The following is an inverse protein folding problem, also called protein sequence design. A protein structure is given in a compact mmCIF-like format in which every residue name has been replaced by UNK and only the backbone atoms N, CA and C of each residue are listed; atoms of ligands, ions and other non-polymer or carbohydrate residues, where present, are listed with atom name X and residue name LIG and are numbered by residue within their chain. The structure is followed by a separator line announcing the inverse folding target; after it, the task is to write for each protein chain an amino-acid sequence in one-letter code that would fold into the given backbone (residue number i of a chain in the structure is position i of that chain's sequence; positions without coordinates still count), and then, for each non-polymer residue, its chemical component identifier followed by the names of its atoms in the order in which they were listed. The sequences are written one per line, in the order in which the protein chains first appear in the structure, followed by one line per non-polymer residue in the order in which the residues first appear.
data_IF_494004656024
#
_entry.id   IF_494004656024
#
_cell.length_a   1.000
_cell.length_b   1.000
_cell.length_c   1.000
_cell.angle_alpha   90.00
_cell.angle_beta   90.00
_cell.angle_gamma   90.00
#
_symmetry.space_group_name_H-M   'P 1'
#
loop_
_entity.id
_entity.type
_entity.pdbx_description
1 polymer ?
#
# COMPACT_ATOMS: atom_id res chain seq x y z
N UNK A 1 4.05 -4.69 -15.99
CA UNK A 1 3.12 -5.93 -16.19
C UNK A 1 3.52 -6.30 -14.41
N UNK A 2 2.62 -7.30 -14.01
CA UNK A 2 2.90 -7.41 -12.78
C UNK A 2 3.35 -8.87 -12.33
N UNK A 3 4.30 -8.98 -11.81
CA UNK A 3 5.14 -9.71 -11.59
C UNK A 3 5.26 -10.74 -10.02
N UNK A 4 4.78 -11.35 -9.72
CA UNK A 4 5.02 -12.35 -8.48
C UNK A 4 6.43 -13.31 -8.74
N UNK A 5 7.12 -13.16 -8.25
CA UNK A 5 8.51 -13.85 -7.77
C UNK A 5 8.89 -14.26 -6.74
N UNK A 6 9.65 -15.57 -6.54
CA UNK A 6 9.72 -16.41 -5.37
C UNK A 6 11.27 -16.20 -5.81
N UNK A 7 11.94 -15.71 -4.21
CA UNK A 7 13.13 -15.83 -4.73
C UNK A 7 14.16 -15.81 -2.80
N UNK A 8 15.55 -16.13 -2.51
CA UNK A 8 15.86 -15.90 -1.56
C UNK A 8 16.49 -14.36 -1.23
N UNK A 9 16.19 -14.33 0.30
CA UNK A 9 16.97 -13.17 0.39
C UNK A 9 17.62 -13.46 1.84
N UNK A 10 19.06 -12.65 1.97
CA UNK A 10 20.05 -12.84 2.69
C UNK A 10 19.51 -12.18 3.89
N UNK A 11 19.30 -13.07 4.97
CA UNK A 11 18.77 -12.56 6.36
C UNK A 11 19.70 -11.77 7.09
N UNK A 12 19.77 -10.51 7.25
CA UNK A 12 20.38 -9.82 8.06
C UNK A 12 20.37 -9.98 9.53
N UNK A 13 21.30 -11.39 9.87
CA UNK A 13 21.63 -11.69 10.67
C UNK A 13 23.17 -11.17 11.54
N UNK A 14 22.92 -11.19 12.98
CA UNK A 14 23.69 -10.48 13.65
C UNK A 14 24.65 -11.23 14.62
N UNK A 15 26.02 -11.88 14.62
CA UNK A 15 26.98 -12.61 15.49
C UNK A 15 26.66 -12.28 16.95
N UNK A 16 27.01 -13.14 17.89
CA UNK A 16 27.04 -12.55 19.22
C UNK A 16 28.02 -11.85 19.57
N UNK A 17 29.39 -11.61 18.47
CA UNK A 17 30.41 -11.11 19.16
C UNK A 17 30.38 -9.51 18.33
N UNK A 18 29.70 -9.20 17.51
CA UNK A 18 29.12 -7.77 17.09
C UNK A 18 28.38 -7.46 17.78
N UNK A 19 27.20 -7.59 18.37
CA UNK A 19 26.20 -7.37 19.15
C UNK A 19 27.00 -7.14 20.46
N UNK A 20 27.68 -8.17 21.19
CA UNK A 20 28.70 -8.07 22.39
C UNK A 20 29.62 -6.58 22.44
N UNK A 21 29.92 -6.03 21.47
CA UNK A 21 30.64 -4.91 20.99
C UNK A 21 29.94 -3.75 21.16
N UNK A 22 28.98 -3.86 20.49
CA UNK A 22 27.49 -2.89 20.22
C UNK A 22 27.19 -2.19 21.45
N UNK A 23 26.47 -3.41 22.06
CA UNK A 23 25.47 -3.61 23.28
C UNK A 23 26.24 -2.99 24.16
N UNK A 24 26.25 -1.79 24.52
CA UNK A 24 27.06 -1.12 25.85
C UNK A 24 26.50 -1.36 27.23
N UNK A 25 24.64 -1.36 26.95
CA UNK A 25 23.89 -1.32 27.90
C UNK A 25 23.72 -3.02 28.70
N UNK A 26 24.36 -4.06 27.44
CA UNK A 26 24.43 -5.29 28.21
C UNK A 26 22.83 -5.85 27.42
N UNK A 27 22.77 -7.43 28.03
CA UNK A 27 21.77 -8.02 27.20
C UNK A 27 20.28 -8.37 27.81
N UNK A 28 19.08 -7.82 27.78
CA UNK A 28 18.10 -7.93 28.02
C UNK A 28 17.07 -9.41 27.71
N UNK A 29 16.35 -10.15 28.32
CA UNK A 29 15.61 -11.27 27.71
C UNK A 29 14.08 -9.97 28.10
N UNK A 30 13.47 -10.64 27.12
CA UNK A 30 11.76 -9.63 27.70
C UNK A 30 11.08 -10.96 27.64
N UNK A 31 10.29 -10.37 28.79
CA UNK A 31 9.30 -11.32 30.32
C UNK A 31 8.30 -11.91 29.34
N UNK A 32 7.54 -11.88 27.88
CA UNK A 32 6.77 -12.12 27.42
C UNK A 32 7.38 -13.30 26.37
N UNK A 33 8.06 -12.90 25.45
CA UNK A 33 8.83 -13.89 24.56
C UNK A 33 10.14 -14.50 24.92
N UNK A 34 10.34 -14.60 25.65
CA UNK A 34 11.53 -15.00 26.55
C UNK A 34 12.87 -15.02 25.34
N UNK A 35 13.01 -13.84 24.89
CA UNK A 35 13.90 -14.35 23.58
C UNK A 35 15.05 -12.55 24.12
N UNK A 36 16.14 -13.02 24.02
CA UNK A 36 17.11 -12.07 24.07
C UNK A 36 17.50 -10.98 22.93
N UNK A 37 18.28 -9.84 23.90
CA UNK A 37 18.20 -9.05 23.08
C UNK A 37 19.55 -7.50 23.48
N UNK A 38 20.63 -7.86 22.45
CA UNK A 38 21.59 -6.48 22.80
C UNK A 38 20.97 -5.46 23.21
N UNK A 39 21.60 -4.32 23.92
CA UNK A 39 20.79 -3.20 24.19
C UNK A 39 21.92 -2.16 24.07
N UNK A 40 21.74 -1.21 23.05
CA UNK A 40 22.80 -0.03 23.00
C UNK A 40 21.84 0.77 22.75
N UNK A 41 22.51 2.34 23.53
CA UNK A 41 22.40 3.19 23.39
C UNK A 41 21.61 4.02 22.01
N UNK A 42 20.65 4.77 22.28
CA UNK A 42 20.24 5.40 20.95
C UNK A 42 21.43 6.84 20.63
N UNK A 43 21.62 6.69 19.08
CA UNK A 43 22.73 7.96 19.35
C UNK A 43 22.10 8.86 19.17
N UNK A 44 21.08 9.86 19.59
CA UNK A 44 20.88 10.76 19.86
C UNK A 44 20.02 10.48 21.57
N UNK A 45 20.83 11.52 22.02
CA UNK A 45 20.68 11.33 23.34
C UNK A 45 19.58 11.68 24.00
N UNK A 46 18.71 12.86 23.33
CA UNK A 46 17.87 13.34 23.58
C UNK A 46 16.64 13.07 23.70
N UNK A 47 16.37 12.04 23.36
CA UNK A 47 15.53 10.45 23.21
C UNK A 47 15.92 9.47 24.30
N UNK A 48 15.18 9.64 25.22
CA UNK A 48 15.32 8.67 26.09
C UNK A 48 14.14 6.93 25.81
N UNK A 49 15.28 6.37 24.72
CA UNK A 49 14.92 5.47 23.75
C UNK A 49 16.41 4.50 23.69
N UNK A 50 16.10 3.20 23.68
CA UNK A 50 17.66 2.40 23.27
C UNK A 50 17.09 1.55 21.95
N UNK A 51 18.20 1.09 21.56
CA UNK A 51 18.27 0.76 20.32
C UNK A 51 18.27 -1.23 20.75
N UNK A 52 17.00 -1.84 20.41
CA UNK A 52 17.46 -3.39 20.55
C UNK A 52 17.65 -4.07 19.48
N UNK A 53 18.79 -4.77 19.76
CA UNK A 53 19.30 -5.95 18.72
C UNK A 53 18.78 -7.06 18.65
N UNK A 54 18.20 -7.76 17.80
CA UNK A 54 17.85 -9.70 17.50
C UNK A 54 18.93 -9.97 17.11
N UNK A 55 18.86 -11.59 16.96
CA UNK A 55 20.01 -12.43 16.39
C UNK A 55 19.50 -11.79 14.54
N UNK A 56 18.56 -11.42 14.01
CA UNK A 56 17.90 -11.20 13.53
C UNK A 56 16.52 -9.86 13.18
N UNK A 57 17.06 -9.60 11.83
CA UNK A 57 16.46 -8.20 11.36
C UNK A 57 16.88 -6.75 12.22
N UNK A 58 15.98 -6.16 11.58
CA UNK A 58 16.62 -4.51 12.06
C UNK A 58 16.77 -4.22 13.44
N UNK A 59 17.46 -3.38 13.61
CA UNK A 59 17.22 -2.31 15.25
C UNK A 59 15.88 -1.90 15.43
N UNK A 60 15.75 -2.09 16.42
CA UNK A 60 14.37 -2.04 16.87
C UNK A 60 14.21 -0.37 18.14
N UNK A 61 14.37 0.93 17.92
CA UNK A 61 13.97 1.63 19.36
C UNK A 61 13.10 0.96 20.17
N UNK A 62 13.21 1.41 21.52
CA UNK A 62 12.48 0.88 22.85
C UNK A 62 12.68 2.62 23.55
N UNK A 63 11.47 2.14 24.44
CA UNK A 63 11.41 3.41 25.66
C UNK A 63 12.08 2.66 26.45
N UNK A 64 13.34 3.52 27.18
CA UNK A 64 13.62 3.31 28.49
C UNK A 64 13.05 2.67 29.69
N UNK A 65 11.80 3.04 29.72
CA UNK A 65 11.10 2.65 30.72
C UNK A 65 10.41 1.43 30.44
N UNK A 66 9.83 1.02 29.49
CA UNK A 66 9.81 -0.05 29.14
C UNK A 66 10.78 -1.62 28.99
N UNK A 67 11.97 -0.91 28.88
CA UNK A 67 13.34 -1.76 29.33
C UNK A 67 13.24 -2.44 30.62
N UNK A 68 13.09 -1.37 31.31
CA UNK A 68 12.72 -1.72 32.98
C UNK A 68 12.06 -2.64 33.71
N UNK A 69 10.71 -1.95 32.72
CA UNK A 69 9.66 -2.88 33.17
C UNK A 69 8.98 -4.36 32.45
N UNK A 70 9.58 -4.78 31.22
CA UNK A 70 9.30 -5.68 30.47
C UNK A 70 10.82 -6.24 30.16
N UNK A 71 11.29 -6.18 30.54
CA UNK A 71 12.83 -7.23 30.06
C UNK A 71 13.65 -7.65 31.96
N UNK A 72 14.21 -8.49 31.73
CA UNK A 72 15.22 -8.58 32.95
C UNK A 72 16.37 -8.62 32.26
N UNK A 73 17.58 -8.25 32.81
CA UNK A 73 19.31 -8.43 32.20
C UNK A 73 19.48 -10.16 32.75
N UNK A 74 20.72 -10.31 31.53
CA UNK A 74 21.02 -11.57 31.75
C UNK A 74 22.55 -11.70 31.63
N UNK A 75 22.97 -12.74 32.34
CA UNK A 75 24.59 -12.47 32.31
C UNK A 75 25.14 -13.13 30.71
N UNK A 76 26.39 -12.76 30.69
CA UNK A 76 26.46 -13.10 29.23
C UNK A 76 26.88 -14.08 28.51
N UNK A 77 26.88 -14.66 29.74
CA UNK A 77 27.42 -16.48 29.17
C UNK A 77 26.31 -17.04 28.63
N UNK A 78 24.74 -16.92 29.49
CA UNK A 78 23.41 -17.26 29.16
C UNK A 78 23.15 -16.74 28.03
N UNK A 79 23.68 -15.61 27.70
CA UNK A 79 22.92 -14.52 26.90
C UNK A 79 23.63 -15.06 25.11
N UNK A 80 25.03 -15.49 25.42
CA UNK A 80 25.79 -16.38 24.42
C UNK A 80 25.43 -17.42 23.86
N UNK A 81 24.91 -18.59 24.81
CA UNK A 81 24.85 -19.55 24.39
C UNK A 81 23.44 -19.47 23.99
N UNK A 82 22.53 -18.89 24.62
CA UNK A 82 21.02 -18.84 23.87
C UNK A 82 21.07 -17.83 22.14
N UNK A 83 22.32 -16.81 22.18
CA UNK A 83 22.06 -16.25 20.98
C UNK A 83 23.11 -16.88 19.83
N UNK A 84 23.63 -18.22 20.15
CA UNK A 84 24.32 -18.93 19.02
C UNK A 84 23.30 -19.80 18.94
N UNK A 85 22.69 -20.59 19.60
CA UNK A 85 21.63 -21.63 19.15
C UNK A 85 20.90 -20.84 18.07
N UNK A 86 20.25 -19.88 18.67
CA UNK A 86 19.04 -19.43 17.87
C UNK A 86 19.76 -18.84 16.74
N UNK A 87 21.16 -18.15 16.45
CA UNK A 87 22.04 -17.96 15.24
C UNK A 87 22.05 -19.09 14.28
N UNK A 88 21.89 -20.49 14.71
CA UNK A 88 22.52 -21.41 14.23
C UNK A 88 21.24 -21.66 13.55
N UNK A 89 19.86 -21.75 14.14
CA UNK A 89 19.28 -22.24 13.67
C UNK A 89 18.43 -21.24 12.59
N UNK A 90 18.81 -20.05 12.84
CA UNK A 90 18.67 -19.03 11.97
C UNK A 90 18.91 -19.05 10.56
N UNK A 91 18.40 -19.79 9.60
CA UNK A 91 19.09 -19.59 8.24
C UNK A 91 19.41 -18.58 7.30
N UNK A 92 20.10 -18.50 6.74
CA UNK A 92 21.40 -17.66 5.68
C UNK A 92 20.58 -16.75 5.31
N UNK A 93 19.57 -17.53 4.23
CA UNK A 93 18.81 -17.08 3.69
C UNK A 93 17.46 -17.83 3.58
N UNK A 94 16.10 -16.57 3.50
CA UNK A 94 14.92 -17.12 3.63
C UNK A 94 14.01 -16.97 2.00
N UNK A 95 13.09 -18.05 1.84
CA UNK A 95 11.92 -17.40 0.33
C UNK A 95 11.67 -16.58 0.89
N UNK A 96 11.45 -15.69 -0.06
CA UNK A 96 10.73 -14.57 0.01
C UNK A 96 9.61 -14.16 -1.30
N UNK A 97 8.68 -13.79 -0.96
CA UNK A 97 7.49 -13.55 -2.18
C UNK A 97 7.96 -12.08 -2.71
N UNK A 98 8.42 -11.56 -3.71
CA UNK A 98 8.35 -10.18 -4.34
C UNK A 98 7.36 -9.52 -5.30
N UNK A 99 6.75 -8.94 -5.22
CA UNK A 99 5.83 -8.16 -6.19
C UNK A 99 5.89 -7.30 -7.17
N UNK A 100 6.64 -7.34 -8.29
CA UNK A 100 7.08 -6.72 -9.08
C UNK A 100 5.91 -5.77 -10.18
N UNK A 101 5.73 -4.87 -10.41
CA UNK A 101 5.67 -3.96 -11.14
C UNK A 101 6.50 -3.45 -12.34
N UNK A 102 6.76 -4.44 -13.45
CA UNK A 102 7.40 -3.77 -14.38
C UNK A 102 7.16 -2.91 -15.51
N UNK A 103 8.31 -2.70 -16.39
CA UNK A 103 7.41 -1.74 -17.85
C UNK A 103 7.17 -0.74 -17.78
N UNK A 104 6.38 0.14 -18.80
CA UNK A 104 6.00 1.63 -18.58
C UNK A 104 5.27 1.73 -17.48
N UNK A 105 6.35 1.98 -16.60
CA UNK A 105 5.12 2.57 -15.52
C UNK A 105 4.23 4.07 -15.31
N UNK A 106 5.17 5.07 -15.89
CA UNK A 106 4.74 6.31 -15.85
C UNK A 106 3.26 6.75 -16.98
N UNK A 107 2.85 5.32 -17.76
CA UNK A 107 1.33 5.43 -18.33
C UNK A 107 -0.32 5.32 -17.40
N UNK A 108 0.65 4.50 -16.46
CA UNK A 108 -0.19 4.17 -14.97
C UNK A 108 -0.31 4.06 -14.32
N UNK A 109 0.79 5.34 -13.89
CA UNK A 109 1.03 6.18 -12.68
C UNK A 109 -0.13 6.24 -12.04
N UNK A 110 -1.02 7.28 -12.42
CA UNK A 110 -2.20 8.17 -11.59
C UNK A 110 -2.77 6.66 -11.24
N UNK A 111 -3.23 5.36 -11.82
CA UNK A 111 -3.68 4.33 -11.54
C UNK A 111 -3.36 3.61 -9.96
N UNK A 112 -1.72 3.58 -10.21
CA UNK A 112 -1.03 3.35 -9.30
C UNK A 112 -0.89 4.14 -7.71
N UNK A 113 -0.69 5.20 -8.10
CA UNK A 113 -0.16 6.30 -6.95
C UNK A 113 -1.31 7.25 -6.67
N UNK A 114 -2.42 7.16 -7.65
CA UNK A 114 -3.11 8.64 -7.55
C UNK A 114 -4.29 8.30 -6.09
N UNK A 115 -4.54 7.41 -6.09
CA UNK A 115 -5.75 6.78 -5.08
C UNK A 115 -5.56 5.49 -4.67
N UNK A 116 -4.48 4.88 -4.60
CA UNK A 116 -4.19 3.83 -3.69
C UNK A 116 -3.47 3.80 -2.53
N UNK A 117 -3.22 4.82 -1.80
CA UNK A 117 -2.43 5.37 -0.89
C UNK A 117 -1.28 4.88 -0.96
N UNK A 118 -0.73 4.41 -1.83
CA UNK A 118 0.81 4.16 -1.95
C UNK A 118 1.76 5.25 -2.04
N UNK A 119 2.25 5.59 -1.01
CA UNK A 119 3.48 6.53 -0.86
C UNK A 119 4.53 6.34 -0.70
N UNK A 120 4.63 4.92 -0.52
CA UNK A 120 6.47 4.56 -0.29
C UNK A 120 6.82 3.19 -1.13
N UNK A 121 6.69 3.71 -2.37
CA UNK A 121 7.06 2.17 -3.49
C UNK A 121 8.59 2.46 -3.82
N UNK A 122 8.94 1.31 -3.27
CA UNK A 122 10.76 1.51 -3.53
C UNK A 122 10.93 0.63 -4.74
N UNK A 123 11.69 1.53 -5.61
CA UNK A 123 12.18 1.07 -7.21
C UNK A 123 13.28 -0.43 -6.84
N UNK A 124 12.81 -1.55 -7.31
CA UNK A 124 13.73 -3.04 -7.10
C UNK A 124 14.24 -3.30 -8.95
N UNK A 125 15.75 -3.80 -8.80
CA UNK A 125 15.82 -4.74 -9.79
C UNK A 125 16.15 -5.95 -9.17
N UNK A 126 15.33 -7.02 -9.61
CA UNK A 126 15.45 -8.91 -9.38
C UNK A 126 16.15 -8.92 -10.85
N UNK A 127 16.90 -10.08 -10.49
CA UNK A 127 17.63 -10.76 -10.85
C UNK A 127 17.76 -12.28 -11.20
N UNK A 128 17.17 -12.83 -12.05
CA UNK A 128 16.59 -13.18 -12.44
C UNK A 128 17.86 -14.69 -12.99
N UNK A 129 17.68 -16.23 -12.24
CA UNK A 129 18.30 -17.33 -12.71
C UNK A 129 19.14 -17.00 -14.06
N UNK A 130 18.30 -17.21 -15.23
CA UNK A 130 18.76 -17.06 -16.39
C UNK A 130 19.53 -15.66 -16.52
N UNK A 131 19.56 -14.85 -15.58
CA UNK A 131 20.18 -13.32 -15.90
C UNK A 131 19.68 -12.41 -16.42
N UNK A 132 18.55 -12.38 -16.42
CA UNK A 132 17.83 -11.40 -16.94
C UNK A 132 17.09 -10.39 -15.50
N UNK A 133 17.17 -9.20 -15.83
CA UNK A 133 17.13 -8.12 -15.14
C UNK A 133 15.63 -7.39 -15.09
N UNK A 134 15.01 -7.33 -13.99
CA UNK A 134 13.87 -6.93 -13.88
C UNK A 134 13.67 -5.62 -13.26
N UNK A 135 13.70 -4.74 -13.83
CA UNK A 135 13.28 -3.30 -12.73
C UNK A 135 11.90 -2.75 -12.60
N UNK A 136 11.36 -2.67 -11.62
CA UNK A 136 10.18 -2.02 -11.46
C UNK A 136 9.42 -1.86 -9.96
N UNK A 137 8.38 -1.25 -9.52
CA UNK A 137 7.80 -0.94 -8.26
C UNK A 137 8.13 -2.15 -7.70
N UNK A 138 8.89 -2.67 -6.47
CA UNK A 138 8.33 -3.03 -5.30
C UNK A 138 6.96 -2.98 -4.84
N UNK A 139 6.40 -3.63 -4.69
CA UNK A 139 4.78 -3.84 -4.25
C UNK A 139 4.71 -4.72 -2.83
N UNK A 140 4.05 -3.63 -1.91
CA UNK A 140 4.03 -4.77 -0.40
C UNK A 140 2.76 -5.83 -0.38
N UNK A 141 2.80 -7.03 -0.07
CA UNK A 141 1.59 -7.94 -0.54
C UNK A 141 0.36 -7.17 -0.30
N UNK A 142 0.14 -5.93 0.42
CA UNK A 142 -1.28 -5.70 0.62
C UNK A 142 -1.69 -5.05 -0.09
N UNK A 143 -0.78 -4.50 -1.01
CA UNK A 143 -0.92 -3.14 -1.99
C UNK A 143 -1.67 -4.15 -3.47
N UNK A 144 -1.47 -5.29 -3.65
CA UNK A 144 -1.21 -6.49 -4.87
C UNK A 144 -2.25 -6.07 -5.10
N UNK A 145 -3.76 -6.47 -4.83
CA UNK A 145 -4.76 -6.73 -4.69
C UNK A 145 -5.28 -5.65 -5.38
N UNK A 146 -5.21 -4.29 -4.30
CA UNK A 146 -5.48 -3.13 -5.26
C UNK A 146 -5.32 -2.61 -6.48
N UNK A 147 -3.95 -2.91 -6.63
CA UNK A 147 -3.21 -2.20 -7.59
C UNK A 147 -3.77 -3.81 -9.21
N UNK A 148 -4.04 -4.65 -8.68
CA UNK A 148 -4.49 -5.39 -9.54
C UNK A 148 -6.11 -5.02 -10.16
N UNK A 149 -6.84 -4.84 -9.29
CA UNK A 149 -8.14 -3.57 -9.27
C UNK A 149 -8.13 -3.02 -10.33
N UNK A 150 -6.77 -1.67 -9.88
CA UNK A 150 -7.47 -0.65 -10.59
C UNK A 150 -6.35 -0.90 -12.50
N UNK A 151 -5.69 -2.31 -12.17
CA UNK A 151 -5.41 -2.32 -13.67
C UNK A 151 -6.46 -2.80 -14.62
N UNK A 152 -7.72 -3.25 -13.76
CA UNK A 152 -8.55 -4.03 -14.39
C UNK A 152 -8.84 -5.38 -14.42
N UNK A 153 -7.82 -5.86 -13.46
CA UNK A 153 -7.45 -7.49 -13.45
C UNK A 153 -8.01 -7.83 -12.45
N UNK A 154 -9.24 -9.04 -13.01
CA UNK A 154 -10.30 -9.94 -12.21
C UNK A 154 -11.79 -9.03 -11.45
N UNK A 155 -12.01 -7.72 -12.42
CA UNK A 155 -12.82 -7.08 -12.26
C UNK A 155 -14.15 -7.18 -13.63
N UNK A 156 -15.51 -7.82 -12.42
CA UNK A 156 -16.46 -7.39 -13.33
C UNK A 156 -17.42 -6.69 -14.33
N UNK A 157 -16.95 -5.29 -13.83
CA UNK A 157 -17.25 -4.03 -13.85
C UNK A 157 -16.52 -3.62 -15.10
N UNK A 158 -15.28 -3.91 -15.45
CA UNK A 158 -14.65 -3.45 -16.49
C UNK A 158 -15.00 -4.44 -17.98
N UNK A 159 -16.20 -5.10 -17.72
CA UNK A 159 -16.47 -5.96 -19.01
C UNK A 159 -17.86 -5.33 -19.56
N UNK A 160 -18.48 -4.35 -18.14
CA UNK A 160 -19.83 -3.54 -18.46
C UNK A 160 -20.02 -2.40 -19.49
N UNK A 161 -20.94 -2.38 -19.94
CA UNK A 161 -20.68 -1.22 -20.93
C UNK A 161 -21.71 -0.34 -20.85
N UNK A 162 -21.16 1.12 -20.89
CA UNK A 162 -21.39 2.43 -20.74
C UNK A 162 -23.30 2.73 -20.13
N UNK A 163 -23.88 1.85 -21.08
CA UNK A 163 -25.60 2.00 -20.64
C UNK A 163 -26.00 1.27 -19.33
N UNK A 164 -25.28 -0.05 -19.07
CA UNK A 164 -25.22 -0.73 -18.23
C UNK A 164 -24.28 0.35 -16.64
N UNK A 165 -23.59 1.28 -16.80
CA UNK A 165 -22.90 1.76 -15.81
C UNK A 165 -23.58 2.96 -15.32
N UNK A 166 -24.16 3.48 -16.41
CA UNK A 166 -25.09 4.55 -16.47
C UNK A 166 -26.51 4.08 -15.38
N UNK A 167 -27.20 2.83 -15.86
CA UNK A 167 -28.06 2.34 -14.84
C UNK A 167 -27.72 2.08 -13.61
N UNK A 168 -26.72 1.60 -13.22
CA UNK A 168 -26.15 1.19 -12.10
C UNK A 168 -26.23 2.67 -11.13
N UNK A 169 -25.32 3.52 -11.50
CA UNK A 169 -25.65 4.89 -11.53
C UNK A 169 -26.59 5.63 -10.75
N UNK A 170 -27.44 5.70 -11.80
CA UNK A 170 -29.06 5.88 -11.91
C UNK A 170 -29.66 4.63 -10.80
N UNK A 171 -29.42 3.88 -10.10
CA UNK A 171 -29.96 2.81 -9.07
C UNK A 171 -29.47 3.38 -7.92
N UNK A 172 -28.66 4.26 -7.58
CA UNK A 172 -27.94 4.91 -6.25
C UNK A 172 -26.29 4.31 -6.13
N UNK A 173 -25.91 3.36 -7.27
CA UNK A 173 -24.60 2.88 -7.34
C UNK A 173 -23.68 4.17 -7.08
N UNK A 174 -22.53 3.75 -6.23
CA UNK A 174 -21.45 4.63 -6.04
C UNK A 174 -20.03 4.04 -6.69
N UNK A 175 -19.80 3.78 -8.31
CA UNK A 175 -18.44 3.53 -8.94
C UNK A 175 -17.47 4.06 -9.38
N UNK A 176 -16.23 3.82 -8.58
CA UNK A 176 -15.25 4.23 -8.70
C UNK A 176 -14.29 3.52 -10.02
N UNK A 177 -13.97 4.95 -10.75
CA UNK A 177 -12.93 4.35 -11.51
C UNK A 177 -10.93 3.63 -11.18
N UNK A 178 -10.81 3.67 -12.33
CA UNK A 178 -9.30 2.88 -12.07
C UNK A 178 -8.44 4.54 -11.91
N UNK A 179 -8.47 5.38 -11.74
CA UNK A 179 -7.58 6.09 -11.34
C UNK A 179 -8.03 7.05 -9.98
N UNK A 180 -9.15 6.79 -9.21
CA UNK A 180 -9.79 6.55 -8.15
C UNK A 180 -10.83 8.08 -7.71
N UNK A 181 -11.15 8.34 -9.21
CA UNK A 181 -12.21 9.22 -9.32
C UNK A 181 -13.72 8.29 -8.81
N UNK A 182 -14.91 9.23 -8.85
CA UNK A 182 -16.16 8.01 -8.57
C UNK A 182 -17.32 8.78 -9.45
N UNK A 183 -18.27 8.29 -9.89
CA UNK A 183 -19.46 8.50 -10.72
C UNK A 183 -20.58 8.22 -9.36
N UNK A 184 -21.36 9.37 -9.60
CA UNK A 184 -23.02 9.14 -8.78
C UNK A 184 -23.82 10.40 -9.22
N UNK A 185 -25.01 10.14 -8.83
CA UNK A 185 -25.94 11.24 -8.99
C UNK A 185 -26.35 11.85 -7.98
N UNK A 186 -26.26 13.37 -8.72
CA UNK A 186 -26.62 14.52 -7.47
C UNK A 186 -27.90 15.24 -8.38
N UNK A 187 -28.09 16.23 -7.13
CA UNK A 187 -29.04 17.18 -7.71
C UNK A 187 -28.54 18.46 -7.22
N UNK A 188 -28.07 19.39 -8.74
CA UNK A 188 -27.56 20.49 -8.69
C UNK A 188 -28.30 21.52 -9.38
N UNK A 189 -28.71 22.75 -8.96
CA UNK A 189 -28.96 23.80 -9.21
C UNK A 189 -30.94 23.58 -9.89
N UNK A 190 -31.75 22.27 -9.41
CA UNK A 190 -32.70 21.93 -9.57
C UNK A 190 -33.08 20.64 -10.69
N UNK A 191 -31.79 19.96 -11.69
CA UNK A 191 -31.26 19.37 -11.87
C UNK A 191 -30.59 18.12 -11.33
N UNK A 192 -31.00 16.79 -12.55
CA UNK A 192 -30.87 15.43 -11.95
C UNK A 192 -29.62 15.30 -13.12
N UNK A 193 -28.30 15.37 -12.56
CA UNK A 193 -26.57 14.94 -13.08
C UNK A 193 -26.42 13.83 -12.63
N UNK A 194 -25.24 13.28 -13.29
CA UNK A 194 -24.47 12.42 -13.21
C UNK A 194 -23.29 13.22 -13.05
N UNK A 195 -22.45 12.94 -11.54
CA UNK A 195 -21.59 13.55 -11.12
C UNK A 195 -20.31 12.97 -10.95
N UNK A 196 -19.32 13.56 -11.67
CA UNK A 196 -17.84 12.96 -11.01
C UNK A 196 -17.42 13.72 -9.82
N UNK A 197 -16.85 12.96 -8.88
CA UNK A 197 -16.59 13.47 -7.76
C UNK A 197 -14.55 12.94 -7.64
N UNK A 198 -13.54 13.12 -7.64
CA UNK A 198 -12.43 13.43 -7.85
C UNK A 198 -11.74 12.90 -6.77
N UNK A 199 -12.52 12.73 -5.42
CA UNK A 199 -11.80 12.48 -4.32
C UNK A 199 -10.41 12.51 -4.01
N UNK A 200 -10.16 13.93 -3.96
CA UNK A 200 -8.99 14.23 -3.81
C UNK A 200 -7.49 14.04 -4.79
N UNK A 201 -7.94 13.85 -5.78
CA UNK A 201 -7.33 12.84 -7.00
C UNK A 201 -7.43 14.05 -7.99
N UNK A 202 -6.07 14.58 -8.20
CA UNK A 202 -5.37 15.83 -9.08
C UNK A 202 -6.50 15.30 -10.36
N UNK A 203 -7.01 16.39 -10.91
CA UNK A 203 -7.88 15.82 -12.88
C UNK A 203 -7.09 17.51 -13.51
N UNK A 204 -7.16 17.12 -14.63
CA UNK A 204 -6.62 18.38 -15.43
C UNK A 204 -7.84 18.44 -16.31
N UNK A 205 -8.06 20.40 -15.80
CA UNK A 205 -9.39 20.92 -16.43
C UNK A 205 -10.24 20.58 -17.50
N UNK A 206 -8.57 21.12 -19.16
CA UNK A 206 -8.93 20.51 -19.92
C UNK A 206 -9.20 19.06 -20.67
N UNK A 207 -8.72 18.02 -19.48
CA UNK A 207 -9.36 16.85 -19.78
C UNK A 207 -10.58 16.38 -19.60
N UNK A 208 -11.37 17.33 -18.58
CA UNK A 208 -12.87 16.64 -17.92
C UNK A 208 -13.56 17.44 -18.73
N UNK A 209 -13.19 18.79 -19.81
CA UNK A 209 -14.30 19.51 -20.56
C UNK A 209 -14.13 18.98 -21.63
N UNK A 210 -13.00 18.20 -22.11
CA UNK A 210 -12.86 17.46 -23.37
C UNK A 210 -13.57 15.92 -23.21
N UNK A 211 -14.17 15.21 -21.97
CA UNK A 211 -15.01 14.39 -21.70
C UNK A 211 -16.89 14.88 -21.98
N UNK A 212 -17.04 16.39 -21.85
CA UNK A 212 -18.08 16.71 -21.77
C UNK A 212 -18.31 17.16 -20.66
N UNK A 213 -17.68 17.23 -19.25
CA UNK A 213 -18.41 17.44 -18.16
C UNK A 213 -18.66 19.23 -18.01
N UNK A 214 -19.24 19.50 -17.57
CA UNK A 214 -19.52 21.10 -17.29
C UNK A 214 -19.10 20.99 -15.44
N UNK A 215 -18.36 22.05 -15.40
CA UNK A 215 -17.47 22.81 -13.93
C UNK A 215 -19.09 23.52 -12.97
N UNK A 216 -19.13 23.86 -12.15
CA UNK A 216 -19.35 24.93 -11.08
C UNK A 216 -19.31 24.69 -9.80
N UNK A 217 -19.07 25.95 -9.06
CA UNK A 217 -18.25 26.04 -8.19
C UNK A 217 -19.82 26.10 -6.84
N UNK A 218 -20.14 25.02 -6.06
CA UNK A 218 -20.90 25.97 -5.27
C UNK A 218 -20.46 24.89 -4.13
N UNK A 219 -20.92 25.69 -2.49
CA UNK A 219 -20.72 25.76 -1.36
C UNK A 219 -18.57 25.93 -1.26
N UNK A 220 -17.91 26.19 -2.04
CA UNK A 220 -16.90 26.75 -2.27
C UNK A 220 -16.06 25.18 -2.81
N UNK A 221 -16.90 24.27 -3.46
CA UNK A 221 -15.86 23.03 -3.70
C UNK A 221 -16.54 23.23 -5.43
N UNK A 222 -15.67 22.89 -6.35
CA UNK A 222 -15.65 22.75 -7.86
C UNK A 222 -16.10 21.41 -7.78
N UNK A 223 -17.40 20.76 -8.51
CA UNK A 223 -18.70 20.16 -8.88
C UNK A 223 -17.95 19.77 -10.34
N UNK A 224 -18.26 18.67 -10.77
CA UNK A 224 -18.08 18.25 -12.12
C UNK A 224 -19.26 17.32 -12.51
N UNK A 225 -19.97 17.45 -13.40
CA UNK A 225 -21.15 17.03 -13.60
C UNK A 225 -21.57 17.12 -15.11
N UNK A 226 -22.66 16.14 -15.82
CA UNK A 226 -23.58 16.36 -16.77
C UNK A 226 -25.06 16.25 -16.72
N UNK A 227 -25.73 17.22 -16.75
CA UNK A 227 -27.12 16.80 -17.15
C UNK A 227 -27.27 15.36 -17.45
N UNK A 228 -28.36 14.25 -16.69
CA UNK A 228 -28.49 13.03 -17.29
C UNK A 228 -29.22 12.57 -18.69
N UNK A 229 -29.74 13.64 -19.24
CA UNK A 229 -30.15 13.43 -20.71
C UNK A 229 -28.94 13.61 -21.58
N UNK A 230 -27.89 14.63 -21.55
CA UNK A 230 -26.62 14.17 -21.64
C UNK A 230 -25.65 13.41 -20.99
N UNK A 231 -25.82 12.22 -20.37
CA UNK A 231 -25.19 11.64 -19.68
C UNK A 231 -24.66 10.57 -20.45
N UNK A 232 -24.94 9.97 -21.32
CA UNK A 232 -24.51 8.59 -21.93
C UNK A 232 -23.40 8.88 -23.29
N UNK A 233 -23.38 10.01 -23.19
CA UNK A 233 -22.29 10.45 -24.20
C UNK A 233 -21.40 11.03 -23.64
N UNK A 234 -21.28 11.29 -22.92
CA UNK A 234 -20.34 11.79 -21.53
C UNK A 234 -19.59 11.05 -20.89
N UNK A 235 -20.35 9.74 -20.67
CA UNK A 235 -19.99 8.58 -19.96
C UNK A 235 -18.93 7.72 -21.05
N UNK A 236 -19.48 7.73 -22.04
CA UNK A 236 -19.13 6.56 -23.35
C UNK A 236 -17.42 6.99 -23.45
N UNK A 237 -17.29 8.43 -24.06
CA UNK A 237 -15.97 9.24 -23.49
C UNK A 237 -14.76 9.01 -22.08
N UNK A 238 -15.75 8.92 -21.13
CA UNK A 238 -15.07 8.92 -20.08
C UNK A 238 -14.57 7.32 -19.75
N UNK A 239 -15.50 6.72 -20.22
CA UNK A 239 -15.04 4.79 -20.21
C UNK A 239 -14.33 4.00 -20.90
N UNK A 240 -14.00 5.11 -22.42
CA UNK A 240 -13.01 4.89 -23.54
C UNK A 240 -11.67 4.93 -22.51
N UNK A 241 -11.42 6.04 -21.78
CA UNK A 241 -10.07 6.17 -21.15
C UNK A 241 -9.80 5.76 -20.00
N UNK A 242 -11.11 5.62 -19.05
CA UNK A 242 -11.05 5.09 -17.68
C UNK A 242 -12.25 3.73 -17.03
N UNK A 243 -11.39 3.21 -16.31
CA UNK A 243 -12.02 1.74 -16.65
C UNK A 243 -12.91 1.76 -15.16
N UNK A 244 -13.90 1.51 -15.36
CA UNK A 244 -15.11 1.54 -13.69
C UNK A 244 -14.60 -0.29 -13.20
N UNK A 245 -14.23 -0.20 -11.52
CA UNK A 245 -13.18 -1.03 -10.88
C UNK A 245 -13.96 -1.42 -9.76
N UNK A 246 -15.07 -0.63 -9.17
CA UNK A 246 -15.54 -1.36 -8.05
C UNK A 246 -17.13 -0.24 -7.76
N UNK A 247 -17.94 -1.30 -7.12
CA UNK A 247 -19.20 -0.25 -6.72
C UNK A 247 -19.61 -0.20 -5.43
N UNK A 248 -18.94 0.61 -4.57
CA UNK A 248 -18.55 1.38 -3.71
C UNK A 248 -19.68 0.81 -2.37
N UNK A 249 -21.41 1.36 -3.34
CA UNK A 249 -22.69 1.07 -2.72
C UNK A 249 -23.15 -0.47 -2.01
N UNK A 250 -22.81 -1.65 -3.58
CA UNK A 250 -22.55 -3.11 -3.10
C UNK A 250 -21.45 -3.26 -1.98
N UNK A 251 -20.49 -2.95 -1.70
CA UNK A 251 -19.29 -3.41 -0.41
C UNK A 251 -19.93 -2.67 0.88
N UNK A 252 -20.97 -1.67 1.20
CA UNK A 252 -20.55 -1.45 2.29
C UNK A 252 -21.81 -2.23 3.41
N UNK A 253 -22.65 -2.92 1.85
CA UNK A 253 -23.37 -4.13 2.57
C UNK A 253 -22.77 -5.41 2.96
N UNK A 254 -21.61 -6.02 2.28
CA UNK A 254 -21.07 -6.93 2.85
C UNK A 254 -20.19 -7.10 3.81
N UNK A 255 -19.89 -5.91 4.29
CA UNK A 255 -18.58 -5.43 5.76
C UNK A 255 -19.38 -5.15 6.74
N UNK A 256 -21.14 -5.26 6.99
CA UNK A 256 -21.89 -5.34 7.53
C UNK A 256 -22.38 -6.45 8.04
N UNK A 257 -21.84 -7.61 7.98
CA UNK A 257 -22.31 -9.02 8.21
C UNK A 257 -21.40 -10.14 9.04
N UNK A 258 -20.32 -9.39 9.24
CA UNK A 258 -19.49 -10.40 10.05
C UNK A 258 -19.10 -9.43 11.16
#
# INVERSE_FOLDING_TARGET
MLHELEGEVDVVRHGFGAVAMAAKLGFYRNNQSRRIYGVSEHWDTEVDTVYLTAVKGPHRSLERHELKGKYERVELAEAREWWNAEYETTPAREPQRFHILSGAIFPIYDKIMGASGIRNTKVARAILVDGQALVGLNLSPADVPNVKQRLGIGTPLVAASPAEILDLVNGGSLIELDNGWRLTTARIAGDDVLELVLNGVAANRDELLGYGLSEEILNYKRRWFVVREYADGVLSCLLAQRKPIRDLATCDETQSKD
#
